data_IF_551094589263
#
_entry.id   IF_551094589263
#
_cell.length_a   1.000
_cell.length_b   1.000
_cell.length_c   1.000
_cell.angle_alpha   90.00
_cell.angle_beta   90.00
_cell.angle_gamma   90.00
#
_symmetry.space_group_name_H-M   'P 1'
#
loop_
_entity.id
_entity.type
_entity.pdbx_description
1 polymer ?
#
# COMPACT_ATOMS: atom_id res chain seq x y z
N UNK A 1 4.74 81.28 0.75
CA UNK A 1 4.36 80.66 2.00
C UNK A 1 2.69 80.03 1.37
N UNK A 2 3.48 78.64 1.32
CA UNK A 2 1.89 78.07 1.08
C UNK A 2 1.85 76.46 1.39
N UNK A 3 1.03 76.55 2.52
CA UNK A 3 0.65 75.46 3.15
C UNK A 3 0.72 74.05 2.35
N UNK A 4 1.44 73.26 2.09
CA UNK A 4 1.55 71.81 2.34
C UNK A 4 1.29 71.08 3.14
N UNK A 5 -0.52 70.76 2.71
CA UNK A 5 -1.60 69.94 3.51
C UNK A 5 -0.99 68.06 3.27
N UNK A 6 -0.12 68.17 4.10
CA UNK A 6 0.41 66.03 4.00
C UNK A 6 -0.99 65.38 4.81
N UNK A 7 -1.42 64.97 3.63
CA UNK A 7 -2.96 64.10 3.59
C UNK A 7 -2.02 62.59 4.30
N UNK A 8 -2.15 62.59 5.72
CA UNK A 8 -2.65 61.64 6.38
C UNK A 8 -3.80 60.47 5.71
N UNK A 9 -3.03 59.69 4.72
CA UNK A 9 -4.01 58.34 4.70
C UNK A 9 -3.69 57.43 5.84
N UNK A 10 -4.54 57.22 6.20
CA UNK A 10 -4.86 56.08 7.48
C UNK A 10 -4.61 54.53 6.91
N UNK A 11 -4.13 53.92 6.27
CA UNK A 11 -4.03 52.83 6.05
C UNK A 11 -4.71 52.22 6.89
N UNK A 12 -5.49 51.75 7.04
CA UNK A 12 -6.86 51.01 8.32
C UNK A 12 -7.68 50.53 7.39
N UNK A 13 -6.96 49.43 6.20
CA UNK A 13 -7.80 48.48 5.69
C UNK A 13 -6.58 47.22 6.12
N UNK A 14 -7.44 46.17 6.58
CA UNK A 14 -7.75 44.95 6.78
C UNK A 14 -6.56 43.76 6.35
N UNK A 15 -5.30 44.45 6.92
CA UNK A 15 -4.37 43.40 7.68
C UNK A 15 -5.43 42.03 8.18
N UNK A 16 -5.95 41.05 7.92
CA UNK A 16 -6.35 39.97 8.33
C UNK A 16 -4.79 39.57 8.51
N UNK A 17 -4.26 40.00 10.14
CA UNK A 17 -2.95 39.18 10.59
C UNK A 17 -3.65 37.61 10.52
N UNK A 18 -2.69 36.86 8.84
CA UNK A 18 -2.41 35.46 9.28
C UNK A 18 -2.03 35.15 10.32
N UNK A 19 -2.93 34.69 11.52
CA UNK A 19 -2.91 34.26 13.03
C UNK A 19 -1.64 32.75 12.84
N UNK A 20 -0.54 33.15 12.88
CA UNK A 20 0.49 32.44 13.30
C UNK A 20 0.60 32.11 14.58
N UNK A 21 0.96 31.41 15.37
CA UNK A 21 2.03 30.94 16.31
C UNK A 21 3.33 30.63 16.07
N UNK A 22 5.06 30.79 16.58
CA UNK A 22 5.76 30.34 16.08
C UNK A 22 6.76 29.52 17.14
N UNK A 23 7.59 29.11 16.67
CA UNK A 23 8.67 28.21 18.02
C UNK A 23 9.12 29.62 18.98
N UNK A 24 9.23 30.66 18.25
CA UNK A 24 9.58 31.75 19.50
C UNK A 24 8.57 32.67 19.82
N UNK A 25 7.07 32.98 19.57
CA UNK A 25 6.29 33.63 19.89
C UNK A 25 4.95 32.67 19.95
N UNK A 26 4.92 32.54 21.25
CA UNK A 26 3.33 31.64 21.35
C UNK A 26 3.19 32.17 23.06
N UNK A 27 2.17 33.11 22.51
CA UNK A 27 1.84 33.96 24.04
C UNK A 27 -0.04 33.98 23.15
N UNK A 28 -1.09 34.92 24.27
CA UNK A 28 -2.26 34.96 24.21
C UNK A 28 -2.02 36.71 23.39
N UNK A 29 -3.26 36.27 22.84
CA UNK A 29 -3.82 37.78 21.88
C UNK A 29 -4.07 38.65 22.86
N UNK A 30 -4.75 38.35 24.43
CA UNK A 30 -5.17 39.52 24.84
C UNK A 30 -5.24 38.31 26.37
N UNK A 31 -4.27 38.03 27.40
CA UNK A 31 -4.14 37.23 27.92
C UNK A 31 -5.07 37.25 29.42
N UNK A 32 -5.55 38.36 29.72
CA UNK A 32 -6.74 39.04 30.48
C UNK A 32 -8.30 37.96 30.08
N UNK A 33 -8.33 38.64 28.54
CA UNK A 33 -9.57 38.08 28.44
C UNK A 33 -9.81 36.56 27.57
N UNK A 34 -8.70 36.27 27.42
CA UNK A 34 -8.00 34.49 27.30
C UNK A 34 -8.23 33.52 28.43
N UNK A 35 -7.62 34.19 29.49
CA UNK A 35 -7.73 33.41 30.88
C UNK A 35 -9.24 33.55 31.36
N UNK A 36 -10.39 34.47 31.29
CA UNK A 36 -11.37 34.68 31.62
C UNK A 36 -12.20 33.62 30.60
N UNK A 37 -12.28 33.89 29.60
CA UNK A 37 -13.15 32.79 28.34
C UNK A 37 -12.50 31.50 28.27
N UNK A 38 -11.25 30.86 29.13
CA UNK A 38 -11.12 29.66 28.93
C UNK A 38 -11.16 28.71 30.38
N UNK A 39 -11.68 30.08 31.51
CA UNK A 39 -12.30 29.34 32.58
C UNK A 39 -13.35 29.13 32.68
N UNK A 40 -14.41 30.40 31.63
CA UNK A 40 -16.10 30.23 31.96
C UNK A 40 -16.22 29.32 30.77
N UNK A 41 -15.46 29.13 29.80
CA UNK A 41 -15.76 28.53 28.51
C UNK A 41 -14.66 27.23 27.97
N UNK A 42 -14.25 26.22 28.74
CA UNK A 42 -13.40 25.49 28.18
C UNK A 42 -13.21 24.69 27.19
N UNK A 43 -14.67 24.40 26.50
CA UNK A 43 -14.60 24.13 25.29
C UNK A 43 -14.67 24.87 23.88
N UNK A 44 -14.19 25.98 24.68
CA UNK A 44 -13.33 27.38 23.33
C UNK A 44 -11.95 26.72 23.00
N UNK A 45 -11.05 26.41 23.54
CA UNK A 45 -10.13 25.78 23.50
C UNK A 45 -10.08 24.64 22.78
N UNK A 46 -10.77 23.70 22.46
CA UNK A 46 -11.10 22.51 21.26
C UNK A 46 -11.04 22.96 20.12
N UNK A 47 -11.76 24.09 19.74
CA UNK A 47 -11.77 24.68 18.56
C UNK A 47 -10.43 25.44 18.06
N UNK A 48 -9.74 24.59 16.65
CA UNK A 48 -8.46 25.14 16.20
C UNK A 48 -8.14 26.15 15.75
N UNK A 49 -9.38 26.99 15.65
CA UNK A 49 -9.31 28.35 15.05
C UNK A 49 -8.95 29.20 16.42
N UNK A 50 -9.26 28.35 17.83
CA UNK A 50 -8.95 29.77 18.98
C UNK A 50 -7.84 28.94 19.73
N UNK A 51 -6.82 27.83 19.01
CA UNK A 51 -5.43 27.79 19.44
C UNK A 51 -4.64 28.85 19.13
N UNK A 52 -4.69 29.53 18.34
CA UNK A 52 -4.10 30.97 18.04
C UNK A 52 -3.93 32.05 18.84
N UNK A 53 -5.31 32.59 19.13
CA UNK A 53 -5.81 33.75 19.65
C UNK A 53 -5.20 33.42 21.57
N UNK A 54 -5.41 32.30 22.11
CA UNK A 54 -5.72 32.27 23.07
C UNK A 54 -4.47 30.61 23.37
N UNK A 55 -3.56 30.74 22.98
CA UNK A 55 -2.19 29.72 22.78
C UNK A 55 -1.96 29.70 23.91
N UNK A 56 -1.02 30.39 24.78
CA UNK A 56 -1.31 29.96 26.26
C UNK A 56 -2.13 29.71 27.06
N UNK A 57 -3.26 30.27 27.22
CA UNK A 57 -4.38 29.84 27.93
C UNK A 57 -4.97 28.62 28.02
N UNK A 58 -4.68 28.27 26.42
CA UNK A 58 -4.91 27.12 26.30
C UNK A 58 -4.22 26.23 26.39
N UNK A 59 -2.97 26.63 26.84
CA UNK A 59 -1.45 25.28 26.71
C UNK A 59 -1.01 24.73 25.96
N UNK A 60 -1.32 25.64 24.43
CA UNK A 60 -0.81 25.03 23.22
C UNK A 60 0.63 25.54 23.09
N UNK A 61 1.28 26.53 23.69
CA UNK A 61 2.86 26.80 23.83
C UNK A 61 3.64 25.78 24.10
N UNK A 62 2.79 25.13 25.20
CA UNK A 62 3.67 23.91 26.13
C UNK A 62 3.64 22.58 25.27
N UNK A 63 2.75 22.18 24.16
CA UNK A 63 3.04 20.77 23.49
C UNK A 63 4.12 21.19 22.45
N UNK A 64 4.94 19.90 22.72
CA UNK A 64 6.23 19.70 21.77
C UNK A 64 5.88 20.05 19.90
N UNK A 65 4.29 19.29 20.31
CA UNK A 65 4.08 18.84 18.38
C UNK A 65 2.82 19.86 18.03
N UNK A 66 2.54 21.26 17.90
CA UNK A 66 1.59 21.97 17.24
C UNK A 66 1.87 22.62 15.82
N UNK A 67 0.47 22.89 15.71
CA UNK A 67 0.21 23.58 14.20
C UNK A 67 0.13 25.32 14.65
N UNK A 68 0.92 25.57 13.13
CA UNK A 68 1.26 26.74 13.78
C UNK A 68 0.59 27.65 13.16
N UNK A 69 -0.55 27.08 11.71
CA UNK A 69 -1.48 27.77 11.25
C UNK A 69 -2.69 27.70 11.53
N UNK A 70 -3.67 28.96 11.71
CA UNK A 70 -4.74 28.41 12.60
C UNK A 70 -6.24 28.03 11.41
N UNK A 71 -6.12 27.66 10.11
CA UNK A 71 -6.66 26.87 9.06
C UNK A 71 -6.05 25.74 9.01
N UNK A 72 -4.82 24.73 9.94
CA UNK A 72 -4.72 22.82 9.61
C UNK A 72 -5.41 21.96 9.14
N UNK A 73 -6.73 22.41 10.18
CA UNK A 73 -8.02 21.30 10.34
C UNK A 73 -8.68 21.80 9.20
N UNK A 74 -8.86 22.77 8.76
CA UNK A 74 -9.73 23.43 7.42
C UNK A 74 -9.17 22.99 6.21
N UNK A 75 -7.95 23.15 6.24
CA UNK A 75 -7.15 23.26 4.37
C UNK A 75 -6.24 22.74 4.33
N UNK A 76 -6.16 21.05 5.17
CA UNK A 76 -5.35 20.25 5.28
C UNK A 76 -4.86 20.12 3.99
N UNK A 77 -5.91 19.95 2.82
CA UNK A 77 -5.18 19.57 1.50
C UNK A 77 -4.48 20.88 0.55
N UNK A 78 -4.69 21.18 1.16
CA UNK A 78 -3.74 22.96 0.80
C UNK A 78 -2.19 22.66 1.09
N UNK A 79 -2.45 22.66 2.48
CA UNK A 79 -1.43 22.85 3.78
C UNK A 79 -0.48 21.54 3.14
N UNK A 80 -1.07 20.22 3.16
CA UNK A 80 -0.26 19.16 3.79
C UNK A 80 0.62 18.33 2.14
N UNK A 81 -0.38 18.91 1.24
CA UNK A 81 -0.14 18.49 -0.33
C UNK A 81 0.46 18.91 -1.42
N UNK A 82 0.27 20.65 -0.88
CA UNK A 82 0.92 21.59 -1.61
C UNK A 82 2.38 22.21 -1.30
N UNK A 83 3.24 20.89 -0.38
CA UNK A 83 4.09 21.34 0.26
C UNK A 83 4.44 22.20 1.15
N UNK A 84 3.19 22.83 1.95
CA UNK A 84 3.33 23.63 3.39
C UNK A 84 2.92 22.98 4.40
N UNK A 85 3.24 21.80 4.53
CA UNK A 85 3.66 20.87 5.70
C UNK A 85 3.90 21.70 7.11
N UNK A 86 4.86 22.08 7.11
CA UNK A 86 5.88 22.89 7.91
C UNK A 86 5.22 23.81 8.79
N UNK A 87 3.93 24.46 8.10
CA UNK A 87 3.24 25.29 9.37
C UNK A 87 1.96 24.14 9.58
N UNK A 88 1.51 22.92 9.92
CA UNK A 88 1.01 22.30 10.11
C UNK A 88 1.29 20.60 10.66
N UNK A 89 2.41 20.89 11.27
CA UNK A 89 3.26 19.78 11.76
C UNK A 89 2.84 18.53 12.33
N UNK A 90 1.63 18.82 13.04
CA UNK A 90 0.72 17.72 13.70
C UNK A 90 -0.35 17.41 12.88
N UNK A 91 -0.81 18.73 12.14
CA UNK A 91 -2.45 18.00 11.68
C UNK A 91 -1.32 17.19 9.88
N UNK A 92 -0.62 17.55 9.25
CA UNK A 92 0.63 16.58 8.06
C UNK A 92 1.36 15.71 9.12
N UNK A 93 1.13 15.32 10.01
CA UNK A 93 1.88 13.93 10.50
C UNK A 93 3.95 13.95 10.64
N UNK A 94 4.14 15.45 10.33
CA UNK A 94 6.16 15.57 10.51
C UNK A 94 6.20 15.65 12.33
N UNK A 95 5.44 15.38 12.53
CA UNK A 95 5.68 14.81 14.18
C UNK A 95 4.63 14.10 14.72
N UNK A 96 5.27 13.13 15.48
CA UNK A 96 4.78 12.00 16.14
C UNK A 96 5.02 11.92 17.64
N UNK A 97 4.51 13.11 18.07
CA UNK A 97 4.41 12.87 20.19
C UNK A 97 2.91 12.76 20.26
N UNK A 98 3.24 11.61 20.91
CA UNK A 98 1.44 11.44 21.40
C UNK A 98 1.18 12.42 22.75
N UNK A 99 0.31 13.87 22.48
CA UNK A 99 0.72 14.56 23.37
C UNK A 99 -0.69 15.56 23.23
N UNK A 100 -1.37 15.84 24.28
CA UNK A 100 -2.61 16.74 24.35
C UNK A 100 -2.06 17.80 23.48
N UNK A 101 -2.49 18.78 22.72
CA UNK A 101 -1.99 19.82 22.03
C UNK A 101 -2.86 21.07 23.10
N UNK A 102 -3.85 20.98 23.69
CA UNK A 102 -4.11 21.64 24.78
C UNK A 102 -4.12 20.76 26.69
N UNK A 103 -4.33 21.44 27.40
CA UNK A 103 -4.13 21.76 28.84
C UNK A 103 -4.80 20.17 28.77
N UNK A 104 -4.21 19.76 29.68
CA UNK A 104 -4.61 18.15 29.89
C UNK A 104 -5.32 18.02 31.08
N UNK A 105 -6.06 19.20 31.78
CA UNK A 105 -6.53 19.36 32.63
C UNK A 105 -8.15 19.57 31.67
N UNK A 106 -8.37 20.03 31.05
CA UNK A 106 -9.36 20.53 30.13
C UNK A 106 -9.53 19.08 29.33
N UNK A 107 -8.72 18.48 28.35
CA UNK A 107 -8.85 17.37 27.87
C UNK A 107 -9.42 16.08 28.54
N UNK A 108 -9.10 16.06 30.04
CA UNK A 108 -9.41 14.87 31.13
C UNK A 108 -11.26 15.31 31.53
N UNK A 109 -11.42 16.83 31.19
CA UNK A 109 -13.34 17.04 31.54
C UNK A 109 -13.84 16.60 30.54
N UNK A 110 -13.24 16.42 29.07
CA UNK A 110 -14.14 16.30 28.16
C UNK A 110 -13.79 15.24 27.54
N UNK A 111 -13.29 14.16 28.20
CA UNK A 111 -13.03 12.86 27.87
C UNK A 111 -14.13 11.98 26.99
N UNK A 112 -15.45 12.24 28.07
CA UNK A 112 -16.64 11.53 27.13
C UNK A 112 -17.14 11.89 26.01
N UNK A 113 -16.42 12.95 25.38
CA UNK A 113 -16.85 13.56 24.33
C UNK A 113 -15.94 13.21 22.96
N UNK A 114 -14.83 12.56 23.38
CA UNK A 114 -13.63 11.80 22.31
C UNK A 114 -14.27 10.70 21.29
N UNK A 115 -15.51 10.62 21.85
CA UNK A 115 -16.04 9.89 20.66
C UNK A 115 -17.15 10.20 19.52
N UNK A 116 -17.52 11.69 19.89
CA UNK A 116 -18.41 12.41 18.88
C UNK A 116 -17.63 13.55 18.57
N UNK A 117 -16.73 14.34 18.84
CA UNK A 117 -16.03 15.38 18.47
C UNK A 117 -14.84 15.32 18.25
N UNK A 118 -14.93 15.56 17.14
CA UNK A 118 -13.13 15.57 15.70
C UNK A 118 -12.32 16.95 16.61
N UNK A 119 -12.83 17.77 16.80
CA UNK A 119 -12.04 18.98 17.11
C UNK A 119 -11.33 18.37 19.19
N UNK A 120 -12.01 17.78 19.52
CA UNK A 120 -11.87 16.99 21.08
C UNK A 120 -10.27 16.24 20.45
N UNK A 121 -10.90 15.00 19.88
CA UNK A 121 -10.03 13.97 19.42
C UNK A 121 -8.67 14.14 18.50
N UNK A 122 -8.72 15.69 18.18
CA UNK A 122 -7.64 16.09 17.51
C UNK A 122 -6.57 16.90 18.69
N UNK A 123 -7.46 17.82 20.04
CA UNK A 123 -6.65 18.76 20.74
C UNK A 123 -6.28 17.75 21.71
N UNK A 124 -6.75 16.45 21.83
CA UNK A 124 -6.80 15.90 23.14
C UNK A 124 -6.47 14.37 22.91
N UNK A 125 -5.64 14.09 21.47
CA UNK A 125 -5.21 12.26 21.54
C UNK A 125 -4.64 12.09 22.12
N UNK A 126 -3.87 12.25 23.09
CA UNK A 126 -3.16 11.12 24.15
C UNK A 126 -4.49 10.99 25.63
N UNK A 127 -4.94 11.87 25.66
CA UNK A 127 -6.23 11.81 26.70
C UNK A 127 -7.47 10.93 25.87
N UNK A 128 -7.59 10.88 24.58
CA UNK A 128 -8.69 10.05 23.86
C UNK A 128 -8.17 8.92 23.61
N UNK A 129 -6.88 8.51 23.93
CA UNK A 129 -6.26 7.35 22.98
C UNK A 129 -6.24 7.05 21.80
N UNK A 130 -6.24 8.26 20.68
CA UNK A 130 -6.14 8.42 19.72
C UNK A 130 -4.34 7.79 19.03
N UNK A 131 -3.46 8.13 20.67
CA UNK A 131 -2.09 7.69 20.46
C UNK A 131 -1.62 6.92 21.57
N UNK A 132 -0.61 6.32 21.38
CA UNK A 132 0.43 5.91 22.84
C UNK A 132 1.19 6.35 22.71
N UNK A 133 2.12 6.22 23.54
CA UNK A 133 3.77 6.92 23.51
C UNK A 133 4.48 5.53 23.14
N UNK A 134 4.32 4.35 23.28
CA UNK A 134 4.33 3.00 22.69
C UNK A 134 3.82 2.85 21.29
N UNK A 135 3.31 3.37 20.81
CA UNK A 135 2.59 3.27 19.27
C UNK A 135 3.38 4.53 18.08
N UNK A 136 4.71 4.30 17.62
CA UNK A 136 4.29 5.11 16.72
C UNK A 136 3.67 5.23 15.61
N UNK A 137 2.87 4.76 15.31
CA UNK A 137 1.67 4.28 14.25
C UNK A 137 0.06 4.66 14.58
N UNK A 138 -0.11 6.03 14.61
CA UNK A 138 -1.32 6.65 14.80
C UNK A 138 -1.61 7.58 13.27
N UNK A 139 -2.91 7.33 13.01
CA UNK A 139 -3.12 8.92 12.27
C UNK A 139 -3.36 10.01 12.57
N UNK A 140 -2.47 11.20 12.13
CA UNK A 140 -2.28 12.38 12.23
C UNK A 140 -3.47 13.11 12.13
N UNK A 141 -4.11 13.12 11.15
CA UNK A 141 -5.45 13.30 11.13
C UNK A 141 -7.40 12.78 11.55
N UNK A 142 -7.42 13.30 12.06
CA UNK A 142 -8.74 13.37 13.21
C UNK A 142 -9.98 12.90 12.09
N UNK A 143 -10.71 12.30 12.63
CA UNK A 143 -11.79 11.61 11.91
C UNK A 143 -12.86 12.98 11.48
N UNK A 144 -12.41 13.42 10.56
CA UNK A 144 -13.49 13.94 9.83
C UNK A 144 -13.52 14.12 8.63
N UNK A 145 -14.72 15.06 7.56
CA UNK A 145 -14.56 14.40 6.53
C UNK A 145 -14.16 14.06 5.30
N UNK A 146 -12.72 14.94 5.96
CA UNK A 146 -11.44 13.95 4.91
C UNK A 146 -11.16 13.05 6.37
N UNK A 147 -11.66 11.86 6.45
CA UNK A 147 -11.35 10.51 7.25
C UNK A 147 -10.18 9.44 6.02
N UNK A 148 -8.82 9.35 7.03
CA UNK A 148 -7.95 8.20 6.60
C UNK A 148 -8.59 7.54 5.77
N UNK A 149 -9.68 6.79 6.64
CA UNK A 149 -10.55 5.53 5.52
C UNK A 149 -11.08 5.71 4.71
N UNK A 150 -11.53 7.15 4.47
CA UNK A 150 -12.26 7.74 3.25
C UNK A 150 -10.81 7.54 1.73
N UNK A 151 -9.97 8.14 2.08
CA UNK A 151 -8.53 8.24 1.16
C UNK A 151 -7.94 7.39 1.13
N UNK A 152 -7.77 6.61 2.02
CA UNK A 152 -7.32 5.05 1.77
C UNK A 152 -8.68 3.92 0.44
N UNK A 153 -9.53 4.38 0.70
CA UNK A 153 -10.87 3.85 -0.01
C UNK A 153 -10.24 4.47 -1.77
N UNK A 154 -10.20 5.86 -1.98
CA UNK A 154 -10.43 6.11 -3.06
C UNK A 154 -8.81 6.26 -3.39
N UNK A 155 -7.76 4.82 -3.05
CA UNK A 155 -6.69 4.80 -3.54
C UNK A 155 -5.48 5.87 -2.94
N UNK A 156 -5.76 6.75 -2.49
CA UNK A 156 -4.75 7.68 -2.26
C UNK A 156 -3.63 7.51 -1.04
N UNK A 157 -3.72 6.29 -0.64
CA UNK A 157 -2.48 5.95 0.50
C UNK A 157 -1.33 5.32 -0.90
N UNK A 158 -1.46 4.81 -2.33
CA UNK A 158 -1.06 4.17 -3.15
C UNK A 158 -0.61 4.98 -4.38
N UNK A 159 -1.64 6.42 -4.49
CA UNK A 159 -1.20 6.90 -5.35
C UNK A 159 -0.25 7.64 -5.76
N UNK A 160 0.57 7.90 -7.08
CA UNK A 160 2.13 8.14 -6.84
C UNK A 160 2.35 10.00 -6.36
N UNK A 161 1.23 10.78 -6.77
CA UNK A 161 1.28 12.29 -5.99
C UNK A 161 1.08 12.38 -4.24
N UNK A 162 0.24 11.60 -4.12
CA UNK A 162 -0.49 11.43 -2.37
C UNK A 162 0.44 10.84 -1.49
N UNK A 163 0.53 9.87 -1.74
CA UNK A 163 0.71 8.55 -1.32
C UNK A 163 2.04 8.63 0.10
N UNK A 164 3.38 9.71 0.26
CA UNK A 164 4.11 9.94 0.98
C UNK A 164 3.41 10.58 2.03
N UNK A 165 2.81 11.85 1.77
CA UNK A 165 1.95 12.86 2.56
C UNK A 165 0.80 11.56 3.10
N UNK A 166 0.00 11.02 2.46
CA UNK A 166 -0.71 10.43 3.28
C UNK A 166 -0.42 9.37 3.82
N UNK A 167 0.92 8.72 3.93
CA UNK A 167 2.38 7.72 4.75
C UNK A 167 1.97 8.63 6.23
N UNK A 168 2.28 9.37 5.80
CA UNK A 168 2.03 10.22 7.29
C UNK A 168 1.13 10.80 7.96
N UNK A 169 0.42 11.55 7.74
CA UNK A 169 -1.16 11.83 8.09
C UNK A 169 -1.89 10.61 8.22
N UNK A 170 -1.92 10.07 7.50
CA UNK A 170 -2.65 8.82 7.97
C UNK A 170 -1.88 7.44 7.92
N UNK A 171 -1.16 7.66 8.72
CA UNK A 171 -0.07 6.30 8.99
C UNK A 171 -0.60 5.18 9.22
N UNK A 172 -1.46 4.75 10.51
CA UNK A 172 -2.28 3.57 10.67
C UNK A 172 -3.20 3.18 9.90
N UNK A 173 -3.54 4.16 8.58
CA UNK A 173 -4.56 3.34 7.81
C UNK A 173 -3.69 3.00 6.18
N UNK A 174 -2.57 3.97 5.85
CA UNK A 174 -1.89 3.76 4.85
C UNK A 174 -0.67 3.05 4.54
N UNK A 175 -0.02 3.47 5.81
CA UNK A 175 1.25 2.31 6.28
C UNK A 175 0.98 0.62 6.58
N UNK A 176 0.94 0.14 5.93
CA UNK A 176 1.43 -1.33 6.24
C UNK A 176 2.26 -1.81 7.32
N UNK A 177 3.69 -0.78 7.32
CA UNK A 177 4.55 -0.70 8.58
C UNK A 177 4.22 -0.81 9.56
N UNK A 178 3.19 0.13 9.91
CA UNK A 178 2.52 0.61 11.09
C UNK A 178 1.58 -0.29 11.67
N UNK A 179 1.60 -1.39 10.44
CA UNK A 179 1.07 -2.70 11.08
C UNK A 179 2.49 -3.49 11.06
N UNK A 180 3.35 -2.76 12.11
CA UNK A 180 4.60 -4.02 12.08
C UNK A 180 4.17 -5.07 12.63
N UNK A 181 4.40 -6.57 12.13
CA UNK A 181 3.32 -7.34 11.67
C UNK A 181 2.40 -8.05 10.77
N UNK A 182 2.72 -7.06 9.79
CA UNK A 182 2.04 -7.96 8.50
C UNK A 182 2.92 -8.15 7.14
N UNK A 183 4.35 -8.09 7.60
CA UNK A 183 4.98 -9.27 6.44
C UNK A 183 5.63 -10.00 7.14
N UNK A 184 5.14 -11.49 6.60
CA UNK A 184 5.57 -12.18 6.75
C UNK A 184 7.41 -11.94 6.53
N UNK A 185 8.71 -11.96 6.84
CA UNK A 185 9.87 -12.05 6.37
C UNK A 185 10.19 -13.92 6.44
N UNK A 186 11.07 -13.86 5.74
CA UNK A 186 11.96 -15.35 6.04
C UNK A 186 12.49 -15.43 7.47
N UNK A 187 13.25 -13.73 7.94
CA UNK A 187 13.93 -13.86 9.39
C UNK A 187 12.81 -13.41 10.98
N UNK A 188 11.21 -13.21 10.21
CA UNK A 188 10.16 -12.94 11.49
C UNK A 188 8.71 -13.33 10.89
N UNK A 189 9.02 -14.42 11.03
CA UNK A 189 7.86 -15.60 10.88
C UNK A 189 7.67 -15.79 12.50
N UNK A 190 6.82 -15.26 12.91
CA UNK A 190 6.52 -15.51 14.62
C UNK A 190 5.16 -15.16 14.46
N UNK A 191 4.35 -15.68 15.73
CA UNK A 191 3.07 -15.35 16.03
C UNK A 191 3.10 -13.93 16.51
N UNK A 192 2.04 -13.21 16.05
CA UNK A 192 1.76 -12.16 17.05
C UNK A 192 1.68 -12.31 18.45
N UNK A 193 1.20 -13.43 18.99
CA UNK A 193 0.81 -13.64 20.45
C UNK A 193 0.31 -15.52 20.18
N UNK A 194 1.70 -15.91 20.23
CA UNK A 194 2.11 -17.38 20.65
C UNK A 194 0.73 -18.32 21.12
N UNK A 195 0.49 -17.67 22.46
CA UNK A 195 -0.49 -18.35 23.58
C UNK A 195 -2.18 -18.00 22.88
N UNK A 196 -2.27 -17.18 21.96
CA UNK A 196 -3.40 -16.74 21.57
C UNK A 196 -3.66 -17.37 20.63
N UNK A 197 -3.09 -17.40 19.80
CA UNK A 197 -3.05 -17.88 18.17
C UNK A 197 -3.09 -19.41 18.66
N UNK A 198 -2.18 -20.37 19.53
CA UNK A 198 -2.47 -21.36 19.72
C UNK A 198 -3.66 -22.11 20.31
N UNK A 199 -4.08 -21.35 21.16
CA UNK A 199 -6.06 -21.38 21.84
C UNK A 199 -6.50 -21.17 20.37
N UNK A 200 -6.73 -20.39 19.86
CA UNK A 200 -7.70 -19.68 18.62
C UNK A 200 -7.83 -20.70 17.57
N UNK A 201 -6.40 -21.14 17.55
CA UNK A 201 -5.94 -22.39 15.75
C UNK A 201 -6.29 -23.49 16.24
N UNK A 202 -6.53 -24.16 17.48
CA UNK A 202 -6.80 -25.02 18.18
C UNK A 202 -8.25 -25.27 18.43
N UNK A 203 -9.46 -24.38 18.72
CA UNK A 203 -10.38 -23.88 19.14
C UNK A 203 -10.84 -23.81 17.33
N UNK A 204 -10.50 -23.19 16.60
CA UNK A 204 -11.37 -22.65 15.62
C UNK A 204 -10.19 -22.60 14.15
N UNK A 205 -9.78 -23.97 13.84
CA UNK A 205 -9.08 -24.27 12.70
C UNK A 205 -9.35 -23.57 11.49
N UNK A 206 -10.44 -23.11 11.23
CA UNK A 206 -11.42 -22.30 10.16
C UNK A 206 -10.40 -21.18 10.49
N UNK A 207 -9.97 -20.32 10.96
CA UNK A 207 -9.22 -19.03 11.45
C UNK A 207 -8.19 -19.13 10.31
N UNK A 208 -7.32 -20.17 10.12
CA UNK A 208 -5.94 -20.17 9.33
C UNK A 208 -6.46 -20.26 7.61
N UNK A 209 -7.54 -20.44 7.62
CA UNK A 209 -7.88 -20.60 6.17
C UNK A 209 -7.93 -19.35 5.33
N UNK A 210 -8.54 -17.77 6.49
CA UNK A 210 -8.10 -16.80 5.72
C UNK A 210 -7.29 -15.74 5.91
N UNK A 211 -6.97 -15.53 4.35
CA UNK A 211 -5.44 -15.08 4.30
C UNK A 211 -5.18 -13.74 5.15
N UNK A 212 -6.38 -13.11 5.50
CA UNK A 212 -5.84 -11.91 6.48
C UNK A 212 -5.51 -12.40 7.96
N UNK A 213 -5.34 -13.73 8.42
CA UNK A 213 -4.96 -13.96 9.23
C UNK A 213 -3.94 -15.14 9.34
N UNK A 214 -3.14 -15.42 8.08
CA UNK A 214 -2.42 -15.94 7.77
C UNK A 214 -0.63 -15.02 8.80
N UNK A 215 -1.11 -13.94 8.72
CA UNK A 215 -0.27 -12.78 9.68
C UNK A 215 -0.02 -12.72 11.15
N UNK A 216 -1.03 -12.59 11.61
CA UNK A 216 -1.23 -12.77 13.20
C UNK A 216 -0.55 -13.67 13.80
N UNK A 217 -0.97 -14.84 13.21
CA UNK A 217 -0.64 -16.41 13.33
C UNK A 217 0.01 -17.33 12.61
N UNK A 218 1.06 -16.82 12.24
CA UNK A 218 1.66 -17.50 10.94
C UNK A 218 2.23 -18.67 11.36
N UNK A 219 2.64 -18.48 11.96
CA UNK A 219 3.78 -19.89 13.04
C UNK A 219 2.41 -21.27 13.89
N UNK A 220 1.63 -20.97 13.92
CA UNK A 220 0.58 -21.82 14.82
C UNK A 220 -0.57 -22.15 13.27
N UNK A 221 -0.40 -21.21 12.47
CA UNK A 221 -1.31 -22.23 11.44
C UNK A 221 -0.28 -22.60 10.17
N UNK A 222 1.03 -22.62 10.42
CA UNK A 222 2.00 -23.55 9.67
C UNK A 222 2.84 -22.64 8.49
N UNK A 223 2.42 -21.29 8.19
CA UNK A 223 2.33 -20.53 7.03
C UNK A 223 4.11 -19.98 7.08
N UNK A 224 4.72 -20.38 8.03
CA UNK A 224 5.82 -20.22 8.08
C UNK A 224 7.25 -21.17 7.24
N UNK A 225 6.28 -22.83 7.12
CA UNK A 225 6.69 -23.84 6.98
C UNK A 225 6.54 -23.85 5.66
N UNK A 226 6.07 -23.31 4.84
CA UNK A 226 5.51 -23.09 3.28
C UNK A 226 6.88 -22.73 3.13
N UNK A 227 7.59 -23.08 1.84
CA UNK A 227 8.61 -22.43 1.07
C UNK A 227 7.91 -21.48 -0.34
N UNK A 228 6.53 -21.27 -0.27
CA UNK A 228 6.31 -20.20 -1.18
C UNK A 228 4.71 -19.52 0.08
N UNK A 229 5.23 -18.75 0.37
CA UNK A 229 3.77 -17.93 1.20
C UNK A 229 3.66 -16.47 0.97
N UNK A 230 2.51 -15.91 0.42
CA UNK A 230 2.14 -15.00 0.52
C UNK A 230 2.94 -13.55 1.68
N UNK A 231 3.28 -12.74 0.93
CA UNK A 231 3.98 -12.01 2.55
C UNK A 231 3.44 -10.56 2.64
N UNK A 232 1.90 -10.65 2.17
CA UNK A 232 1.46 -9.59 2.59
C UNK A 232 -0.16 -9.90 2.87
N UNK A 233 -0.96 -9.38 3.64
CA UNK A 233 -1.87 -9.85 4.49
C UNK A 233 -3.54 -9.72 3.37
N UNK A 234 -3.17 -9.13 2.37
CA UNK A 234 -4.12 -8.14 1.70
C UNK A 234 -4.00 -9.00 0.15
N UNK A 235 -3.11 -9.85 -0.44
CA UNK A 235 -3.02 -10.63 -1.30
C UNK A 235 -4.18 -11.14 -2.17
N UNK A 236 -5.28 -11.48 -1.37
CA UNK A 236 -6.38 -11.93 -1.49
C UNK A 236 -7.21 -10.81 -1.81
N UNK A 237 -7.02 -9.53 -1.05
CA UNK A 237 -8.00 -8.82 -1.67
C UNK A 237 -7.73 -7.81 -3.08
N UNK A 238 -6.92 -7.50 -2.43
CA UNK A 238 -5.91 -6.91 -4.16
C UNK A 238 -5.15 -7.60 -5.01
N UNK A 239 -5.32 -8.44 -5.17
CA UNK A 239 -4.49 -9.55 -6.24
C UNK A 239 -4.50 -8.71 -7.50
N UNK A 240 -5.76 -7.88 -8.14
CA UNK A 240 -5.70 -7.27 -9.11
C UNK A 240 -4.17 -6.37 -9.12
N UNK A 241 -4.63 -6.01 -7.89
CA UNK A 241 -3.34 -4.07 -7.63
C UNK A 241 -2.39 -4.96 -7.70
N UNK A 242 -1.76 -5.59 -7.15
CA UNK A 242 -0.58 -6.13 -6.63
C UNK A 242 -0.09 -7.84 -7.28
N UNK A 243 -0.32 -7.80 -8.07
CA UNK A 243 -0.23 -8.90 -9.28
C UNK A 243 -0.12 -8.30 -10.73
N UNK A 244 -0.41 -7.42 -10.85
CA UNK A 244 -0.09 -6.51 -12.08
C UNK A 244 0.96 -5.05 -12.24
N UNK A 245 0.83 -4.49 -11.28
CA UNK A 245 1.44 -3.17 -10.67
C UNK A 245 3.67 -3.97 -10.75
N UNK A 246 3.50 -4.75 -10.99
CA UNK A 246 4.66 -5.51 -10.66
C UNK A 246 5.46 -5.29 -9.18
N UNK A 247 4.20 -5.70 -8.27
CA UNK A 247 4.08 -5.37 -6.98
C UNK A 247 4.54 -7.20 -6.48
N UNK A 248 4.34 -8.05 -7.36
CA UNK A 248 3.72 -9.69 -7.72
C UNK A 248 4.97 -10.07 -6.69
N UNK A 249 6.13 -9.91 -6.27
CA UNK A 249 6.60 -10.32 -5.47
C UNK A 249 6.40 -10.30 -3.79
N UNK A 250 5.50 -9.72 -3.36
CA UNK A 250 4.77 -9.53 -1.94
C UNK A 250 3.33 -10.72 -1.73
N UNK A 251 3.16 -11.08 -3.45
CA UNK A 251 1.81 -12.16 -3.33
C UNK A 251 2.53 -13.06 -4.61
N UNK A 252 3.87 -13.96 -4.03
CA UNK A 252 4.13 -14.86 -5.21
C UNK A 252 3.25 -15.96 -5.14
N UNK A 253 2.67 -16.56 -4.08
CA UNK A 253 1.37 -17.74 -4.49
C UNK A 253 0.30 -17.16 -4.57
N UNK A 254 -0.22 -16.25 -4.87
CA UNK A 254 -1.52 -15.91 -5.01
C UNK A 254 -1.54 -15.26 -6.57
N UNK A 255 -0.59 -13.98 -7.26
CA UNK A 255 -0.12 -14.21 -8.46
C UNK A 255 0.40 -14.97 -9.14
N UNK A 256 0.42 -16.35 -9.14
CA UNK A 256 0.99 -17.63 -9.21
C UNK A 256 1.89 -18.01 -10.01
N UNK A 257 3.48 -16.80 -8.88
CA UNK A 257 4.70 -16.86 -9.64
C UNK A 257 5.76 -17.66 -8.88
N UNK A 258 4.55 -18.81 -8.29
CA UNK A 258 4.94 -19.98 -7.46
C UNK A 258 4.65 -21.62 -7.94
N UNK A 259 5.29 -22.14 -8.25
CA UNK A 259 4.98 -23.70 -9.44
C UNK A 259 5.74 -24.30 -7.81
N UNK A 260 5.63 -24.11 -6.77
CA UNK A 260 5.71 -25.28 -5.30
C UNK A 260 4.03 -25.63 -5.27
N UNK A 261 3.97 -26.79 -4.90
CA UNK A 261 2.66 -27.42 -5.13
C UNK A 261 2.89 -28.17 -3.09
N UNK A 262 2.57 -27.00 -2.50
CA UNK A 262 2.38 -27.14 -0.99
C UNK A 262 1.01 -27.06 -0.55
N UNK A 263 0.78 -27.13 0.52
CA UNK A 263 -0.21 -26.35 1.14
C UNK A 263 0.10 -25.17 1.80
N UNK A 264 -0.37 -23.81 1.97
CA UNK A 264 -0.28 -22.78 2.86
C UNK A 264 0.58 -23.18 4.56
N UNK A 265 -1.12 -23.84 4.90
CA UNK A 265 -1.21 -23.99 6.29
C UNK A 265 -1.01 -25.34 6.90
N UNK A 266 -0.93 -26.00 8.28
CA UNK A 266 -0.54 -26.80 8.27
C UNK A 266 -1.48 -27.91 7.77
N UNK A 267 -0.38 -29.28 7.38
CA UNK A 267 -1.07 -30.31 6.49
C UNK A 267 -2.37 -30.74 7.53
N UNK A 268 -2.10 -30.96 8.87
CA UNK A 268 -3.32 -31.50 10.10
C UNK A 268 -4.39 -30.75 9.63
N UNK A 269 -4.01 -29.33 9.84
CA UNK A 269 -5.76 -28.20 8.90
C UNK A 269 -6.12 -28.89 7.84
N UNK A 270 -5.85 -28.68 6.99
CA UNK A 270 -5.81 -28.92 5.64
C UNK A 270 -6.71 -30.40 5.11
N UNK A 271 -5.96 -31.44 5.71
CA UNK A 271 -6.62 -32.78 6.09
C UNK A 271 -7.69 -32.95 7.06
N UNK A 272 -8.48 -31.88 8.06
CA UNK A 272 -9.35 -31.93 8.65
C UNK A 272 -10.40 -31.33 7.72
N UNK A 273 -10.38 -30.13 6.69
CA UNK A 273 -10.92 -29.97 6.07
C UNK A 273 -11.19 -30.00 4.66
N UNK A 274 -10.64 -31.56 4.36
CA UNK A 274 -10.43 -31.79 2.91
C UNK A 274 -11.94 -32.32 2.34
N UNK A 275 -13.23 -32.32 3.22
CA UNK A 275 -14.02 -32.29 2.78
C UNK A 275 -14.84 -31.30 2.02
N UNK A 276 -14.24 -30.17 2.63
CA UNK A 276 -14.68 -28.60 1.87
C UNK A 276 -13.94 -27.93 1.01
N UNK A 277 -13.07 -28.36 0.58
CA UNK A 277 -12.27 -28.28 -0.56
C UNK A 277 -13.10 -27.79 -1.73
N UNK A 278 -14.41 -28.54 -2.20
CA UNK A 278 -15.03 -27.92 -3.44
C UNK A 278 -16.05 -26.54 -2.99
N UNK A 279 -16.00 -26.62 -1.89
CA UNK A 279 -16.71 -25.46 -1.21
C UNK A 279 -16.24 -23.90 -0.98
N UNK A 280 -15.43 -24.03 -0.38
CA UNK A 280 -14.41 -23.08 0.46
C UNK A 280 -13.44 -22.46 -0.28
N UNK A 281 -13.10 -21.68 -1.20
CA UNK A 281 -12.67 -21.15 -1.82
C UNK A 281 -11.04 -20.60 -0.96
N UNK A 282 -11.40 -20.45 0.53
CA UNK A 282 -10.47 -20.20 1.32
C UNK A 282 -9.34 -21.41 1.75
N UNK A 283 -10.36 -22.54 2.29
CA UNK A 283 -9.74 -24.07 1.92
C UNK A 283 -8.69 -24.37 0.66
N UNK A 284 -9.35 -24.12 -0.38
CA UNK A 284 -9.11 -24.69 -1.90
C UNK A 284 -7.42 -23.64 -1.81
N UNK A 285 -7.74 -22.31 -1.56
CA UNK A 285 -6.53 -21.29 -1.53
C UNK A 285 -4.94 -22.18 -0.53
N UNK A 286 -5.29 -22.34 0.47
CA UNK A 286 -4.49 -22.36 1.67
C UNK A 286 -4.12 -24.08 1.74
N UNK A 287 -4.78 -25.09 1.36
CA UNK A 287 -4.71 -26.79 1.13
C UNK A 287 -4.37 -26.91 -0.05
N UNK A 288 -3.78 -26.38 -1.28
CA UNK A 288 -3.87 -26.46 -2.67
C UNK A 288 -3.77 -28.09 -2.81
N UNK A 289 -2.40 -28.62 -1.79
CA UNK A 289 -1.82 -30.21 -2.01
C UNK A 289 -3.00 -30.98 -1.70
N UNK A 290 -3.79 -30.78 -0.41
CA UNK A 290 -4.62 -31.60 0.04
C UNK A 290 -5.67 -31.77 -0.58
N UNK A 291 -6.56 -30.35 -1.23
CA UNK A 291 -7.53 -30.39 -1.84
C UNK A 291 -6.70 -30.79 -3.53
N UNK A 292 -5.44 -31.55 -3.99
CA UNK A 292 -5.37 -32.16 -5.20
C UNK A 292 -5.65 -31.39 -5.93
N UNK A 293 -5.33 -29.73 -5.62
CA UNK A 293 -6.07 -28.60 -6.79
C UNK A 293 -4.35 -28.17 -7.82
N UNK A 294 -3.00 -29.04 -7.17
CA UNK A 294 -2.02 -28.57 -7.43
C UNK A 294 -1.61 -29.41 -7.58
N UNK A 295 -2.48 -30.98 -7.94
CA UNK A 295 -1.63 -31.88 -8.62
C UNK A 295 -1.29 -31.94 -9.97
N UNK A 296 0.43 -32.16 -10.48
CA UNK A 296 0.97 -31.98 -11.30
C UNK A 296 0.70 -32.87 -12.71
N UNK A 297 -0.80 -32.76 -12.75
CA UNK A 297 -1.11 -33.01 -13.79
C UNK A 297 -1.52 -31.79 -14.55
N UNK A 298 -0.58 -31.23 -15.67
CA UNK A 298 -0.82 -30.46 -16.73
C UNK A 298 -2.33 -31.07 -17.68
N UNK A 299 -3.04 -30.95 -16.84
CA UNK A 299 -4.54 -31.05 -17.35
C UNK A 299 -5.24 -29.73 -17.14
N UNK A 300 -6.37 -29.25 -18.49
CA UNK A 300 -6.89 -28.43 -18.53
C UNK A 300 -8.26 -28.91 -17.15
N UNK A 301 -8.83 -27.28 -16.31
CA UNK A 301 -9.93 -27.61 -15.55
C UNK A 301 -10.88 -28.19 -15.46
N UNK A 302 -11.40 -28.39 -17.12
CA UNK A 302 -12.21 -28.98 -18.08
C UNK A 302 -11.55 -29.40 -18.83
N UNK A 303 -11.60 -30.85 -19.34
CA UNK A 303 -10.05 -31.46 -20.34
C UNK A 303 -11.17 -31.32 -21.53
N UNK A 304 -12.17 -31.72 -21.79
CA UNK A 304 -13.15 -31.74 -22.83
C UNK A 304 -13.68 -30.19 -22.97
N UNK A 305 -13.77 -29.65 -22.55
CA UNK A 305 -14.48 -27.53 -22.76
C UNK A 305 -13.25 -26.95 -22.80
N UNK A 306 -12.68 -27.25 -21.77
CA UNK A 306 -10.92 -26.15 -22.34
C UNK A 306 -10.31 -26.67 -23.93
N UNK A 307 -10.88 -27.81 -24.29
CA UNK A 307 -9.78 -27.89 -25.41
C UNK A 307 -11.07 -27.27 -26.65
N UNK A 308 -12.25 -27.69 -26.61
CA UNK A 308 -12.99 -27.08 -27.74
C UNK A 308 -12.97 -25.05 -27.59
N UNK A 309 -12.73 -24.93 -26.20
CA UNK A 309 -12.69 -23.61 -26.60
C UNK A 309 -11.27 -23.41 -26.77
N UNK A 310 -10.36 -23.13 -26.63
CA UNK A 310 -9.16 -23.00 -27.45
C UNK A 310 -9.04 -23.50 -28.54
N UNK A 311 -9.61 -24.45 -28.61
CA UNK A 311 -9.87 -25.04 -30.82
C UNK A 311 -10.22 -24.21 -31.07
N UNK A 312 -11.52 -22.80 -30.36
CA UNK A 312 -12.57 -22.36 -31.12
C UNK A 312 -11.43 -21.04 -30.85
N UNK A 313 -11.48 -20.12 -29.85
CA UNK A 313 -10.56 -18.99 -29.48
C UNK A 313 -9.09 -19.61 -28.48
N UNK A 314 -8.23 -19.44 -29.93
CA UNK A 314 -6.78 -19.49 -29.70
C UNK A 314 -6.12 -18.60 -28.83
N UNK A 315 -6.71 -16.97 -29.04
CA UNK A 315 -6.46 -16.22 -28.53
C UNK A 315 -6.56 -16.03 -26.50
N UNK A 316 -7.13 -16.93 -26.09
CA UNK A 316 -7.45 -16.95 -25.41
C UNK A 316 -6.45 -17.54 -24.06
N UNK A 317 -5.26 -18.16 -24.90
CA UNK A 317 -4.50 -18.19 -24.26
C UNK A 317 -3.02 -17.65 -23.96
N UNK A 318 -3.29 -16.30 -24.67
CA UNK A 318 -2.17 -15.60 -24.77
C UNK A 318 -1.85 -14.88 -23.22
N UNK A 319 -3.66 -14.54 -23.10
CA UNK A 319 -3.74 -14.09 -21.46
C UNK A 319 -3.34 -14.77 -20.12
N UNK A 320 -2.28 -14.58 -19.44
CA UNK A 320 -1.27 -14.89 -18.48
C UNK A 320 -2.14 -15.73 -17.31
N UNK A 321 -3.72 -15.25 -16.93
CA UNK A 321 -4.56 -15.77 -16.34
C UNK A 321 -5.45 -16.73 -16.74
N UNK A 322 -4.83 -17.02 -18.22
CA UNK A 322 -5.91 -17.86 -18.78
C UNK A 322 -5.04 -19.23 -18.92
N UNK A 323 -3.38 -19.38 -18.73
CA UNK A 323 -2.68 -20.70 -18.36
C UNK A 323 -3.19 -21.65 -17.30
N UNK A 324 -3.54 -20.93 -15.72
CA UNK A 324 -3.70 -22.28 -15.08
C UNK A 324 -5.47 -23.17 -15.82
N UNK A 325 -6.10 -22.46 -16.23
CA UNK A 325 -7.48 -23.24 -16.45
C UNK A 325 -7.17 -24.05 -17.75
N UNK A 326 -6.79 -23.61 -18.46
CA UNK A 326 -6.10 -24.33 -20.08
C UNK A 326 -4.86 -24.44 -20.17
N UNK A 327 -4.11 -25.11 -19.68
CA UNK A 327 -2.52 -25.42 -19.33
C UNK A 327 -2.01 -26.62 -20.32
N UNK A 328 -3.09 -27.67 -20.26
CA UNK A 328 -2.70 -28.13 -21.22
C UNK A 328 -2.97 -28.08 -22.88
N UNK A 329 -4.20 -27.26 -23.04
CA UNK A 329 -4.62 -27.34 -24.56
C UNK A 329 -3.96 -25.89 -25.07
N UNK A 330 -3.25 -25.04 -23.99
CA UNK A 330 -2.95 -24.13 -24.36
C UNK A 330 -1.33 -24.66 -24.70
N UNK A 331 -0.99 -25.59 -24.49
CA UNK A 331 0.64 -26.25 -24.44
C UNK A 331 1.48 -25.54 -23.29
N UNK A 332 1.01 -24.90 -22.18
CA UNK A 332 2.15 -24.43 -21.34
C UNK A 332 3.05 -25.18 -20.96
N UNK A 333 2.34 -26.57 -20.81
CA UNK A 333 3.37 -27.89 -20.32
C UNK A 333 4.43 -27.96 -20.89
N UNK A 334 4.04 -28.11 -22.19
CA UNK A 334 4.70 -28.49 -23.32
C UNK A 334 6.27 -27.62 -23.63
N UNK A 335 6.06 -26.45 -23.43
CA UNK A 335 6.72 -25.78 -22.56
C UNK A 335 7.87 -25.95 -21.43
N UNK A 336 9.20 -26.32 -22.14
CA UNK A 336 10.29 -26.58 -21.08
C UNK A 336 10.76 -25.21 -20.02
N UNK A 337 9.58 -24.63 -19.68
CA UNK A 337 9.82 -23.71 -18.63
C UNK A 337 9.88 -24.96 -17.36
N UNK A 338 11.31 -25.41 -17.17
CA UNK A 338 11.65 -25.17 -15.45
C UNK A 338 12.48 -24.49 -15.22
N UNK A 339 12.13 -23.53 -14.55
CA UNK A 339 12.73 -22.16 -13.80
C UNK A 339 13.06 -21.19 -14.53
N UNK A 340 12.94 -19.87 -13.53
CA UNK A 340 13.13 -18.55 -14.47
C UNK A 340 14.80 -18.50 -14.31
N UNK A 341 15.63 -19.46 -14.73
CA UNK A 341 16.84 -19.39 -14.38
C UNK A 341 17.66 -20.23 -15.51
N UNK A 342 17.15 -20.56 -16.33
CA UNK A 342 17.38 -21.96 -17.63
C UNK A 342 17.33 -20.49 -18.73
N UNK A 343 18.30 -21.00 -19.76
CA UNK A 343 18.63 -19.61 -21.34
C UNK A 343 18.16 -20.30 -22.46
N UNK A 344 16.85 -20.57 -22.38
CA UNK A 344 16.27 -21.06 -23.90
C UNK A 344 15.02 -20.54 -23.96
N UNK A 345 14.77 -19.40 -24.47
CA UNK A 345 14.26 -18.40 -25.58
C UNK A 345 13.36 -19.68 -26.59
N UNK A 346 12.37 -19.73 -25.36
CA UNK A 346 10.80 -20.99 -25.74
C UNK A 346 9.69 -19.85 -25.91
N UNK A 347 8.73 -20.45 -26.91
CA UNK A 347 7.32 -19.69 -27.01
C UNK A 347 6.67 -20.22 -25.25
N UNK A 348 6.27 -19.68 -24.49
CA UNK A 348 5.57 -19.82 -23.18
C UNK A 348 4.13 -20.71 -23.63
N UNK A 349 3.13 -20.38 -24.62
CA UNK A 349 2.42 -21.24 -24.99
C UNK A 349 2.92 -22.17 -26.34
N UNK A 350 2.00 -23.47 -26.82
CA UNK A 350 2.24 -24.24 -28.53
C UNK A 350 2.67 -22.95 -29.36
N UNK A 351 3.90 -23.89 -29.75
CA UNK A 351 4.70 -23.10 -31.16
C UNK A 351 3.46 -22.72 -32.18
N UNK A 352 2.73 -24.00 -31.83
CA UNK A 352 1.77 -23.95 -33.50
C UNK A 352 0.43 -22.49 -33.34
N UNK A 353 0.04 -21.98 -31.82
CA UNK A 353 -0.87 -21.45 -31.15
C UNK A 353 -0.05 -20.00 -31.71
N UNK A 354 1.38 -19.12 -31.60
CA UNK A 354 2.01 -18.76 -32.07
C UNK A 354 2.23 -18.65 -33.41
N UNK A 355 2.56 -19.69 -34.04
CA UNK A 355 2.77 -18.96 -35.63
C UNK A 355 1.27 -18.99 -36.14
N UNK A 356 0.35 -19.60 -35.65
CA UNK A 356 -1.54 -19.41 -36.59
C UNK A 356 -1.45 -17.79 -36.39
N UNK A 357 -1.20 -17.71 -35.00
CA UNK A 357 -1.88 -16.08 -34.60
C UNK A 357 -0.60 -14.83 -34.62
N UNK A 358 0.57 -15.00 -34.54
CA UNK A 358 1.48 -14.06 -34.47
C UNK A 358 2.01 -14.07 -35.92
N UNK A 359 1.76 -13.98 -36.54
CA UNK A 359 2.85 -13.61 -38.19
C UNK A 359 2.63 -12.22 -38.90
N UNK A 360 1.21 -11.42 -37.97
CA UNK A 360 1.02 -10.00 -38.00
C UNK A 360 1.03 -8.91 -36.66
N UNK A 361 0.06 -10.03 -35.77
CA UNK A 361 0.28 -9.42 -34.38
C UNK A 361 1.08 -9.47 -33.59
N UNK A 362 2.35 -9.96 -33.78
CA UNK A 362 3.54 -9.61 -32.84
C UNK A 362 4.08 -8.40 -32.19
N UNK A 363 3.77 -6.89 -33.28
CA UNK A 363 4.12 -5.49 -33.19
C UNK A 363 2.90 -4.80 -32.31
N UNK A 364 1.40 -5.49 -32.22
CA UNK A 364 0.91 -4.71 -31.76
C UNK A 364 0.39 -5.60 -30.33
N UNK A 365 0.42 -6.54 -29.83
CA UNK A 365 -0.33 -7.36 -29.36
C UNK A 365 0.98 -7.50 -28.34
N UNK A 366 1.02 -6.85 -26.95
CA UNK A 366 1.78 -7.51 -26.27
C UNK A 366 1.93 -8.99 -25.31
N UNK A 367 0.64 -9.36 -25.46
CA UNK A 367 0.08 -10.69 -24.73
C UNK A 367 0.75 -11.58 -25.40
N UNK A 368 0.75 -11.49 -27.30
CA UNK A 368 0.78 -12.30 -27.88
C UNK A 368 2.73 -12.26 -27.90
N UNK A 369 3.33 -11.09 -28.07
CA UNK A 369 4.78 -10.88 -27.88
C UNK A 369 5.88 -11.34 -26.95
N UNK A 370 4.77 -11.35 -25.38
CA UNK A 370 5.39 -11.86 -24.37
C UNK A 370 4.76 -13.42 -24.75
N UNK A 371 4.26 -14.00 -24.99
CA UNK A 371 3.32 -15.34 -25.10
C UNK A 371 4.61 -16.23 -25.81
N UNK A 372 4.51 -15.38 -27.12
CA UNK A 372 5.31 -16.01 -28.41
C UNK A 372 6.47 -15.31 -28.36
N UNK A 373 7.42 -15.62 -27.14
CA UNK A 373 8.96 -14.66 -27.80
C UNK A 373 9.58 -15.07 -28.28
N UNK A 374 9.78 -16.57 -28.39
CA UNK A 374 10.55 -17.02 -30.31
C UNK A 374 10.44 -16.89 -30.84
N UNK A 375 8.99 -17.45 -31.74
CA UNK A 375 7.98 -16.93 -32.75
C UNK A 375 8.20 -15.52 -33.19
N UNK A 376 7.62 -14.76 -32.38
CA UNK A 376 7.70 -13.40 -32.53
C UNK A 376 9.77 -13.10 -32.81
N UNK A 377 10.56 -13.65 -32.41
CA UNK A 377 11.76 -13.28 -32.81
C UNK A 377 12.80 -12.31 -31.73
N UNK A 378 11.56 -12.04 -30.69
CA UNK A 378 12.18 -11.28 -29.40
C UNK A 378 13.33 -11.82 -28.94
N UNK A 379 13.66 -12.78 -28.63
CA UNK A 379 15.21 -13.58 -28.54
C UNK A 379 15.72 -14.51 -29.72
N UNK A 380 16.61 -13.98 -30.11
CA UNK A 380 17.51 -14.76 -31.21
C UNK A 380 18.60 -15.24 -30.63
N UNK A 381 19.10 -16.43 -31.22
CA UNK A 381 20.06 -17.58 -30.41
C UNK A 381 21.33 -16.93 -29.75
N UNK A 382 21.70 -15.45 -31.13
CA UNK A 382 23.01 -15.15 -30.37
C UNK A 382 22.65 -13.71 -29.59
N UNK A 383 21.70 -13.17 -29.39
CA UNK A 383 21.65 -11.95 -28.96
C UNK A 383 20.51 -11.97 -27.29
N UNK A 384 21.76 -11.32 -26.56
CA UNK A 384 21.04 -10.87 -24.92
C UNK A 384 19.69 -9.98 -25.30
N UNK A 385 18.76 -11.02 -24.63
CA UNK A 385 17.38 -10.34 -24.42
C UNK A 385 16.68 -9.01 -24.90
N UNK A 386 16.13 -8.86 -25.43
CA UNK A 386 15.78 -7.44 -25.57
C UNK A 386 14.50 -7.23 -24.42
N UNK A 387 14.19 -5.58 -24.02
CA UNK A 387 13.48 -5.65 -23.16
C UNK A 387 12.35 -6.00 -23.19
N UNK A 388 11.99 -6.89 -21.60
CA UNK A 388 10.93 -7.64 -21.48
C UNK A 388 9.26 -6.53 -21.65
N UNK A 389 9.59 -5.39 -20.98
CA UNK A 389 8.15 -4.64 -21.03
C UNK A 389 7.58 -4.44 -22.45
N UNK A 390 6.20 -4.53 -22.17
CA UNK A 390 5.05 -4.51 -23.61
C UNK A 390 5.24 -3.58 -24.49
N UNK A 391 5.71 -2.26 -23.80
CA UNK A 391 6.17 -1.20 -24.71
C UNK A 391 7.23 -0.50 -24.79
N UNK A 392 8.16 -1.06 -25.56
CA UNK A 392 9.39 -1.86 -25.14
C UNK A 392 10.52 -0.18 -25.42
N UNK A 393 10.28 0.64 -26.31
CA UNK A 393 11.47 1.39 -26.63
C UNK A 393 10.64 3.38 -26.02
N UNK A 394 9.79 3.27 -25.99
CA UNK A 394 9.01 4.53 -24.72
C UNK A 394 9.47 4.28 -23.70
N UNK A 395 8.92 3.57 -22.77
CA UNK A 395 9.25 3.12 -21.18
C UNK A 395 10.42 2.90 -20.99
N UNK A 396 11.50 2.18 -21.15
CA UNK A 396 12.82 1.95 -20.96
C UNK A 396 13.49 2.76 -21.08
N UNK A 397 13.57 3.76 -22.40
CA UNK A 397 13.97 5.13 -22.54
C UNK A 397 14.04 6.19 -21.49
N UNK A 398 12.30 6.21 -21.81
CA UNK A 398 11.46 6.93 -20.15
C UNK A 398 12.39 6.67 -18.83
N UNK A 399 12.83 5.89 -18.62
CA UNK A 399 13.55 5.06 -17.17
C UNK A 399 14.92 5.38 -17.49
N UNK A 400 15.48 5.06 -18.82
CA UNK A 400 16.50 5.35 -18.62
C UNK A 400 17.49 6.53 -18.69
N UNK A 401 16.65 7.83 -19.17
CA UNK A 401 16.65 9.35 -19.05
C UNK A 401 16.64 9.57 -17.68
N UNK A 402 15.71 8.70 -16.50
CA UNK A 402 15.48 9.15 -15.57
C UNK A 402 16.31 8.46 -14.70
N UNK A 403 17.67 7.61 -14.92
CA UNK A 403 18.93 7.53 -14.15
C UNK A 403 18.22 5.89 -14.20
N UNK A 404 17.23 5.29 -14.07
CA UNK A 404 16.70 3.91 -12.93
C UNK A 404 17.86 2.99 -13.13
N UNK A 405 18.64 2.81 -14.43
CA UNK A 405 19.24 1.93 -14.92
C UNK A 405 20.37 2.27 -13.63
N UNK A 406 20.94 2.66 -13.06
CA UNK A 406 21.87 3.40 -12.60
C UNK A 406 21.60 3.58 -11.19
N UNK A 407 20.45 3.44 -10.70
CA UNK A 407 19.87 3.91 -8.94
C UNK A 407 20.03 2.46 -8.61
N UNK A 408 20.63 2.63 -6.93
CA UNK A 408 21.07 1.08 -6.48
C UNK A 408 19.43 0.22 -6.15
N UNK A 409 18.96 1.18 -5.99
CA UNK A 409 17.19 0.81 -5.76
C UNK A 409 16.39 -0.28 -6.49
N UNK A 410 16.94 0.48 -7.81
CA UNK A 410 16.24 0.14 -9.27
C UNK A 410 16.65 -0.27 -10.30
N UNK A 411 17.80 -0.41 -10.08
CA UNK A 411 18.74 -0.82 -11.13
C UNK A 411 18.71 -3.00 -11.32
N UNK A 412 18.57 -3.80 -10.50
CA UNK A 412 18.52 -4.79 -10.82
C UNK A 412 16.68 -5.02 -11.38
N UNK A 413 15.71 -4.64 -11.05
CA UNK A 413 14.51 -4.63 -11.90
C UNK A 413 14.42 -3.81 -13.24
N UNK A 414 15.05 -3.02 -13.22
CA UNK A 414 15.34 -2.25 -14.27
C UNK A 414 16.40 -3.10 -15.78
N UNK A 415 17.54 -3.61 -15.05
CA UNK A 415 18.32 -4.94 -15.46
C UNK A 415 17.40 -5.86 -16.46
N UNK A 416 16.46 -6.41 -15.66
CA UNK A 416 15.39 -7.79 -15.95
C UNK A 416 14.15 -7.00 -16.71
N UNK A 417 14.05 -5.70 -16.82
CA UNK A 417 13.12 -5.63 -17.38
C UNK A 417 13.67 -4.54 -18.85
N UNK A 418 14.05 -3.95 -18.86
CA UNK A 418 14.71 -2.52 -19.80
C UNK A 418 16.46 -3.40 -19.78
N UNK A 419 16.88 -4.48 -19.92
CA UNK A 419 18.20 -5.16 -19.64
C UNK A 419 19.22 -4.42 -21.43
N UNK A 420 18.22 -4.33 -22.36
CA UNK A 420 18.74 -3.91 -23.79
C UNK A 420 19.79 -2.31 -23.47
N UNK A 421 18.45 -1.32 -22.91
CA UNK A 421 18.37 0.04 -22.37
C UNK A 421 19.27 -0.25 -21.42
N UNK A 422 19.16 -0.31 -20.52
CA UNK A 422 20.15 -0.17 -19.34
C UNK A 422 22.22 -1.00 -19.50
N UNK A 423 21.86 -1.96 -20.40
CA UNK A 423 23.31 -1.97 -21.03
C UNK A 423 24.23 -1.58 -22.18
N UNK A 424 23.41 -0.95 -22.71
CA UNK A 424 24.16 0.01 -23.25
C UNK A 424 25.08 1.27 -22.69
N UNK A 425 24.14 1.54 -21.75
CA UNK A 425 24.92 2.85 -20.74
C UNK A 425 25.92 2.48 -19.95
N UNK A 426 26.07 1.10 -19.92
CA UNK A 426 27.14 0.65 -18.71
C UNK A 426 28.39 0.63 -19.59
N UNK A 427 28.30 0.27 -20.78
CA UNK A 427 29.35 0.69 -21.48
C UNK A 427 29.83 1.84 -22.37
N UNK A 428 29.21 3.01 -22.20
CA UNK A 428 29.29 3.93 -21.92
C UNK A 428 30.10 4.93 -20.48
#
# INVERSE_FOLDING_TARGET
>A
MRSTIASLFICSTFCVAQRFITESSCEDRNSTECQIFVKEYPSYCFNPSNHHPCAESCGVCKAKCKDYHSACMRDAKILCFDGRDYHCPKMCGNCNVCEDLVHSSLCRKSQDRCKEDPNIRYSCRKTCKICSDDQLCNDAMPDVAYSCSLFERKGYCIHPMYSETMKKMCRKTCCTFCVAQRFITESSCEDRNSTECQIFVKEYPSYCFNPSNHHPCAESCGVCKAKCKDYHSACMRDAKILCFDGRDYHCPKMCGNCNVCEDLVHSSLCRKSQDRCKEDPNIRYSCRKTCKICKSSCEDRNSTEGQIFVKEYPSYCFNPSNHHPCAESCGVCKAKCKDYHSALCEDLVHSSLCRKKSQDRCKEDPNIRYSCRKTCKICSDDQLCNDAMPDVAYSCSLFERKGYCMNPMYSETMKKMCRKTCWLKLQQ
#
